data_IF_222072846419
#
_entry.id   IF_222072846419
#
_cell.length_a   1.000
_cell.length_b   1.000
_cell.length_c   1.000
_cell.angle_alpha   90.00
_cell.angle_beta   90.00
_cell.angle_gamma   90.00
#
_symmetry.space_group_name_H-M   'P 1'
#
loop_
_entity.id
_entity.type
_entity.pdbx_description
1 polymer ?
#
# COMPACT_ATOMS: atom_id res chain seq x y z
N UNK A 1 -5.19 45.34 39.76
CA UNK A 1 -4.10 44.75 38.35
C UNK A 1 -5.16 43.63 38.15
N UNK A 2 -5.72 43.56 36.89
CA UNK A 2 -6.80 42.95 36.21
C UNK A 2 -5.83 41.83 35.45
N UNK A 3 -5.73 40.52 36.13
CA UNK A 3 -4.99 39.34 35.30
C UNK A 3 -6.35 39.37 34.32
N UNK A 4 -5.92 39.32 32.63
CA UNK A 4 -6.84 39.02 31.79
C UNK A 4 -6.96 37.38 31.86
N UNK A 5 -7.90 37.34 31.85
CA UNK A 5 -9.07 35.78 31.83
C UNK A 5 -8.46 35.20 30.55
N UNK A 6 -7.48 34.00 30.97
CA UNK A 6 -7.73 33.48 29.50
C UNK A 6 -8.59 32.50 29.11
N UNK A 7 -8.96 32.52 28.03
CA UNK A 7 -10.06 32.32 27.37
C UNK A 7 -10.20 30.86 27.60
N UNK A 8 -11.47 30.61 28.53
CA UNK A 8 -12.29 29.19 28.26
C UNK A 8 -13.38 28.94 27.37
N UNK A 9 -13.09 27.45 26.82
CA UNK A 9 -13.67 27.14 25.60
C UNK A 9 -14.88 26.41 26.17
N UNK A 10 -16.05 26.57 25.84
CA UNK A 10 -17.34 25.73 26.17
C UNK A 10 -17.92 25.07 24.68
N UNK A 11 -18.09 23.84 24.95
CA UNK A 11 -18.95 23.25 23.95
C UNK A 11 -20.44 23.83 23.21
N UNK A 12 -20.09 24.54 22.19
CA UNK A 12 -21.97 24.72 21.85
C UNK A 12 -22.74 23.26 21.42
N UNK A 13 -23.96 23.51 21.98
CA UNK A 13 -24.98 22.33 21.83
C UNK A 13 -25.65 21.75 20.40
N UNK A 14 -25.06 22.23 19.43
CA UNK A 14 -25.09 22.19 18.02
C UNK A 14 -24.91 20.68 16.93
N UNK A 15 -24.09 19.91 17.52
CA UNK A 15 -23.75 18.98 16.64
C UNK A 15 -23.59 17.61 18.44
N UNK A 16 -24.66 16.83 17.85
CA UNK A 16 -24.79 15.99 18.46
C UNK A 16 -23.27 14.98 18.60
N UNK A 17 -22.40 14.40 17.47
CA UNK A 17 -21.46 14.33 17.79
C UNK A 17 -19.78 15.08 18.46
N UNK A 18 -20.16 16.13 18.35
CA UNK A 18 -19.33 17.33 19.01
C UNK A 18 -19.51 16.99 20.62
N UNK A 19 -20.60 17.15 21.62
CA UNK A 19 -21.06 17.08 22.41
C UNK A 19 -20.78 15.23 23.18
N UNK A 20 -20.90 14.40 22.49
CA UNK A 20 -20.66 12.95 22.61
C UNK A 20 -19.25 12.95 22.86
N UNK A 21 -18.45 13.39 22.07
CA UNK A 21 -16.64 13.62 22.13
C UNK A 21 -16.18 14.17 23.37
N UNK A 22 -17.02 15.74 23.59
CA UNK A 22 -16.75 16.27 24.67
C UNK A 22 -17.23 15.81 25.96
N UNK A 23 -18.16 15.24 25.93
CA UNK A 23 -18.68 14.03 27.28
C UNK A 23 -18.06 13.09 27.42
N UNK A 24 -17.35 12.67 26.95
CA UNK A 24 -16.18 11.06 26.37
C UNK A 24 -14.86 11.81 27.30
N UNK A 25 -13.97 13.02 26.95
CA UNK A 25 -13.33 13.27 27.53
C UNK A 25 -12.65 14.26 28.44
N UNK A 26 -14.13 15.04 28.98
CA UNK A 26 -14.56 15.73 30.03
C UNK A 26 -14.76 14.95 31.54
N UNK A 27 -13.88 15.19 31.98
CA UNK A 27 -13.70 14.82 34.07
C UNK A 27 -15.16 14.76 34.09
N UNK A 28 -15.74 14.15 34.99
CA UNK A 28 -16.92 14.57 35.22
C UNK A 28 -17.70 15.78 35.95
N UNK A 29 -17.98 16.22 35.35
CA UNK A 29 -19.17 17.45 35.97
C UNK A 29 -18.05 18.45 35.55
N UNK A 30 -17.24 18.53 34.52
CA UNK A 30 -16.44 19.55 33.71
C UNK A 30 -17.40 19.74 32.56
N UNK A 31 -17.91 21.69 32.41
CA UNK A 31 -18.31 21.87 30.91
C UNK A 31 -17.59 22.80 30.31
N UNK A 32 -16.28 23.10 30.65
CA UNK A 32 -15.53 23.89 30.30
C UNK A 32 -13.99 23.24 30.05
N UNK A 33 -13.34 22.94 29.06
CA UNK A 33 -11.83 22.60 28.73
C UNK A 33 -11.16 24.17 28.44
N UNK A 34 -9.70 24.23 29.01
CA UNK A 34 -8.71 25.05 28.68
C UNK A 34 -8.41 24.79 27.47
N UNK A 35 -7.85 26.03 26.50
CA UNK A 35 -7.66 25.88 25.40
C UNK A 35 -6.12 25.11 25.16
N UNK A 36 -5.34 24.50 25.90
CA UNK A 36 -4.38 24.13 25.80
C UNK A 36 -4.66 22.27 26.12
N UNK A 37 -5.84 22.23 26.55
CA UNK A 37 -5.98 20.85 27.14
C UNK A 37 -7.19 20.54 25.43
N UNK A 38 -7.49 21.37 24.75
CA UNK A 38 -8.37 20.77 23.77
C UNK A 38 -7.49 20.71 22.85
N UNK A 39 -5.93 21.60 22.86
CA UNK A 39 -5.46 21.38 21.57
C UNK A 39 -4.58 19.46 21.93
N UNK A 40 -4.62 19.65 23.51
CA UNK A 40 -3.45 18.14 23.45
C UNK A 40 -4.88 16.75 23.21
N UNK A 41 -6.29 17.20 23.60
CA UNK A 41 -7.27 15.98 22.94
C UNK A 41 -7.20 16.12 21.87
N UNK A 42 -7.38 17.53 20.84
CA UNK A 42 -7.48 17.11 19.48
C UNK A 42 -5.90 16.87 18.49
N UNK A 43 -4.87 16.84 19.22
CA UNK A 43 -3.72 15.81 18.86
C UNK A 43 -3.83 14.67 19.24
N UNK A 44 -4.21 14.07 19.89
CA UNK A 44 -5.01 12.94 20.65
C UNK A 44 -5.34 12.00 19.27
N UNK A 45 -6.63 13.10 19.56
CA UNK A 45 -7.43 12.33 18.88
C UNK A 45 -7.12 11.43 17.15
N UNK A 46 -6.22 13.05 16.86
CA UNK A 46 -5.67 12.73 15.46
C UNK A 46 -4.69 11.72 15.35
N UNK A 47 -3.76 11.98 16.25
CA UNK A 47 -2.66 10.12 16.89
C UNK A 47 -3.77 9.12 16.47
N UNK A 48 -4.96 9.08 17.22
CA UNK A 48 -5.52 7.73 17.48
C UNK A 48 -6.87 7.59 16.37
N UNK A 49 -6.22 8.34 14.91
CA UNK A 49 -6.77 8.19 13.97
C UNK A 49 -8.67 8.25 13.99
N UNK A 50 -8.96 9.60 14.73
CA UNK A 50 -10.27 9.78 15.47
C UNK A 50 -10.26 10.99 14.33
N UNK A 51 -10.16 10.93 12.92
CA UNK A 51 -9.97 12.00 12.55
C UNK A 51 -11.06 13.71 12.02
N UNK A 52 -12.52 12.78 12.52
CA UNK A 52 -13.57 13.80 12.29
C UNK A 52 -13.59 14.84 13.30
N UNK A 53 -13.48 13.72 14.37
CA UNK A 53 -13.68 14.31 15.96
C UNK A 53 -12.19 15.36 16.31
N UNK A 54 -11.41 15.07 15.38
CA UNK A 54 -9.98 15.97 15.56
C UNK A 54 -10.09 17.61 14.51
N UNK A 55 -10.44 16.97 13.80
CA UNK A 55 -11.04 18.22 12.86
C UNK A 55 -12.39 19.38 13.22
N UNK A 56 -13.12 18.61 14.28
CA UNK A 56 -14.43 19.63 14.50
C UNK A 56 -13.52 20.38 16.11
N UNK A 57 -12.40 19.92 16.85
CA UNK A 57 -11.81 20.18 17.82
C UNK A 57 -10.65 21.33 17.01
N UNK A 58 -10.57 21.34 16.30
CA UNK A 58 -9.17 21.85 15.69
C UNK A 58 -10.12 23.44 15.20
N UNK A 59 -11.51 23.14 14.56
CA UNK A 59 -11.81 24.01 14.09
C UNK A 59 -12.47 25.30 14.82
N UNK A 60 -13.03 24.75 16.50
CA UNK A 60 -13.02 25.07 17.53
C UNK A 60 -12.35 25.79 18.02
N UNK A 61 -11.40 25.47 18.57
CA UNK A 61 -10.49 26.05 18.62
C UNK A 61 -9.97 27.39 18.11
N UNK A 62 -9.60 27.14 16.58
CA UNK A 62 -9.40 28.50 15.36
C UNK A 62 -10.74 29.40 15.90
N UNK A 63 -11.75 29.20 16.17
CA UNK A 63 -12.82 30.07 16.34
C UNK A 63 -12.87 30.84 17.80
N UNK A 64 -12.10 30.36 18.68
CA UNK A 64 -11.66 30.63 19.88
C UNK A 64 -10.36 31.24 19.53
N UNK A 65 -9.47 31.10 18.50
CA UNK A 65 -8.27 31.51 19.02
C UNK A 65 -7.93 32.25 17.34
N UNK A 66 -8.33 32.41 16.46
CA UNK A 66 -7.99 32.84 15.29
C UNK A 66 -6.75 32.86 14.72
N UNK A 67 -5.44 33.19 15.74
CA UNK A 67 -3.76 33.30 15.61
C UNK A 67 -3.65 32.10 16.00
N UNK A 68 -3.93 30.71 16.12
CA UNK A 68 -3.17 29.75 16.87
C UNK A 68 -2.77 29.24 15.97
N UNK A 69 -1.36 29.49 14.87
CA UNK A 69 -0.64 28.96 13.95
C UNK A 69 -0.20 27.47 14.39
N UNK A 70 -0.09 26.81 14.99
CA UNK A 70 0.17 25.35 15.62
C UNK A 70 -1.09 24.57 15.08
N UNK A 71 -2.59 24.94 15.27
CA UNK A 71 -3.77 24.51 15.24
C UNK A 71 -3.34 24.43 13.78
N UNK A 72 -3.73 25.94 13.45
CA UNK A 72 -3.99 25.85 11.61
C UNK A 72 -2.80 24.85 11.08
N UNK A 73 -1.83 24.72 11.07
CA UNK A 73 -0.74 23.41 10.83
C UNK A 73 -1.12 22.17 10.45
N UNK A 74 -1.95 22.14 12.07
CA UNK A 74 -2.15 20.53 12.44
C UNK A 74 -3.51 20.13 11.63
N UNK A 75 -4.65 21.29 11.62
CA UNK A 75 -5.05 21.12 10.62
C UNK A 75 -5.14 21.24 9.15
N UNK A 76 -4.23 21.40 8.67
CA UNK A 76 -3.57 21.90 7.32
C UNK A 76 -3.35 20.41 7.13
N UNK A 77 -2.68 19.52 7.88
CA UNK A 77 -2.32 17.89 7.54
C UNK A 77 -3.12 17.02 8.05
N UNK A 78 -4.69 17.31 8.59
CA UNK A 78 -5.36 16.44 9.13
C UNK A 78 -6.69 16.83 7.68
N UNK A 79 -6.52 17.80 6.83
CA UNK A 79 -7.74 18.24 6.38
C UNK A 79 -7.42 17.22 4.39
N UNK A 80 -5.88 17.17 4.64
CA UNK A 80 -4.97 16.18 3.21
C UNK A 80 -5.17 15.37 4.07
N UNK A 81 -5.15 14.26 5.07
CA UNK A 81 -5.59 13.16 5.34
C UNK A 81 -7.38 12.29 5.20
N UNK A 82 -7.77 13.84 5.25
CA UNK A 82 -9.39 13.37 5.21
C UNK A 82 -9.56 13.37 3.34
N UNK A 83 -9.06 13.71 2.59
CA UNK A 83 -9.11 13.77 1.09
C UNK A 83 -9.42 15.29 0.60
N UNK A 84 -9.39 16.33 1.67
CA UNK A 84 -9.51 17.59 1.27
C UNK A 84 -8.16 18.70 0.89
N UNK A 85 -6.82 17.99 0.05
CA UNK A 85 -5.73 18.48 -0.20
C UNK A 85 -5.60 19.62 -0.30
N UNK A 86 -6.45 20.67 -1.26
CA UNK A 86 -5.84 22.03 -1.09
C UNK A 86 -6.72 22.79 -0.24
N UNK A 87 -7.72 22.65 0.26
CA UNK A 87 -7.75 23.41 1.51
C UNK A 87 -6.92 22.89 2.95
N UNK A 88 -6.35 21.62 2.92
CA UNK A 88 -4.90 21.84 4.17
C UNK A 88 -3.85 22.27 3.14
N UNK A 89 -3.13 22.25 2.05
CA UNK A 89 -2.12 23.15 1.52
C UNK A 89 -2.44 25.02 1.63
N UNK A 90 -4.09 24.94 1.60
CA UNK A 90 -4.15 26.51 2.23
C UNK A 90 -3.63 26.70 3.46
N UNK A 91 -4.37 25.74 4.70
CA UNK A 91 -3.70 26.51 5.64
C UNK A 91 -2.22 25.94 6.38
N UNK A 92 -1.85 25.10 5.43
CA UNK A 92 -0.12 25.00 5.60
C UNK A 92 0.39 26.28 5.29
N UNK A 93 0.18 26.37 4.12
CA UNK A 93 0.85 28.18 3.92
C UNK A 93 0.44 29.01 4.85
N UNK A 94 -0.70 28.76 4.74
CA UNK A 94 -1.13 30.38 5.97
C UNK A 94 -0.06 30.24 7.63
N UNK A 95 -0.17 28.85 7.62
CA UNK A 95 1.09 28.79 8.75
C UNK A 95 2.34 28.98 9.00
N UNK A 96 2.90 28.79 7.86
CA UNK A 96 4.20 28.93 7.37
C UNK A 96 4.34 30.36 7.24
N UNK A 97 3.27 30.91 6.57
CA UNK A 97 3.58 32.24 6.32
C UNK A 97 3.20 33.45 7.75
N UNK A 98 2.21 33.03 8.49
CA UNK A 98 2.46 33.55 10.02
C UNK A 98 3.42 33.51 10.57
N UNK A 99 4.40 32.58 11.06
CA UNK A 99 5.16 32.00 11.84
C UNK A 99 6.59 31.72 10.43
N UNK A 100 7.08 32.22 9.86
CA UNK A 100 8.40 32.20 9.18
C UNK A 100 9.96 31.90 9.44
N UNK A 101 9.68 32.16 10.85
CA UNK A 101 11.16 31.68 12.00
C UNK A 101 10.47 30.39 12.16
N UNK A 102 9.55 29.80 12.00
CA UNK A 102 9.59 28.16 12.69
C UNK A 102 10.04 26.97 11.42
N UNK A 103 10.38 26.65 11.54
CA UNK A 103 10.85 25.76 10.27
C UNK A 103 9.80 24.30 10.31
N UNK A 104 9.01 23.81 11.45
CA UNK A 104 8.47 22.83 11.94
C UNK A 104 7.16 22.88 10.60
N UNK A 105 6.40 24.48 10.45
CA UNK A 105 5.11 24.59 9.57
C UNK A 105 5.79 24.45 8.07
N UNK A 106 7.12 24.80 7.66
CA UNK A 106 7.65 24.49 6.29
C UNK A 106 7.84 23.29 6.36
N UNK A 107 8.31 22.03 7.02
CA UNK A 107 8.17 20.50 7.35
C UNK A 107 6.57 20.11 6.55
N UNK A 108 5.61 20.55 7.71
CA UNK A 108 4.38 19.78 7.53
C UNK A 108 3.97 20.14 6.20
N UNK A 109 3.85 21.16 5.95
CA UNK A 109 4.15 21.97 4.25
C UNK A 109 4.86 21.08 3.10
N UNK A 110 6.07 20.63 3.19
CA UNK A 110 6.83 20.15 2.48
C UNK A 110 6.57 18.49 2.21
N UNK A 111 6.06 17.67 3.72
CA UNK A 111 5.86 16.91 3.65
C UNK A 111 4.18 16.59 2.86
N UNK A 112 3.49 17.35 3.05
CA UNK A 112 1.90 17.43 2.22
C UNK A 112 2.05 17.65 1.12
N UNK A 113 3.38 17.97 0.71
CA UNK A 113 3.38 18.36 -0.77
C UNK A 113 3.63 17.50 -1.50
N UNK A 114 4.84 16.59 -0.87
CA UNK A 114 5.87 15.10 -1.14
C UNK A 114 4.55 14.36 -1.44
N UNK A 115 3.39 14.17 -0.77
CA UNK A 115 2.55 13.00 -1.06
C UNK A 115 1.56 13.46 -1.63
N UNK A 116 1.49 14.62 -2.61
CA UNK A 116 0.78 15.23 -3.87
C UNK A 116 1.47 15.28 -4.59
N UNK A 117 2.62 14.64 -4.79
CA UNK A 117 3.83 14.51 -5.88
C UNK A 117 3.83 15.51 -6.59
N UNK A 118 3.77 16.77 -5.92
CA UNK A 118 4.48 18.27 -5.85
C UNK A 118 6.00 18.52 -5.12
N UNK A 119 6.74 17.58 -5.86
CA UNK A 119 8.57 17.27 -5.40
C UNK A 119 8.74 18.29 -5.33
N UNK A 120 8.96 19.01 -6.74
CA UNK A 120 9.92 20.31 -6.68
C UNK A 120 9.57 21.16 -5.72
N UNK A 121 8.41 21.69 -5.16
CA UNK A 121 7.96 22.93 -4.23
C UNK A 121 8.09 22.04 -3.27
N UNK A 122 7.97 20.43 -3.06
CA UNK A 122 8.51 20.32 -1.68
C UNK A 122 9.84 20.52 -1.05
N UNK A 123 11.09 19.94 -1.93
CA UNK A 123 11.67 20.27 -1.94
C UNK A 123 12.27 21.87 -2.15
N UNK A 124 11.67 22.47 -1.96
CA UNK A 124 11.75 24.43 -1.84
C UNK A 124 11.61 24.61 -0.86
N UNK A 125 10.68 23.71 -0.41
CA UNK A 125 10.11 24.52 1.41
C UNK A 125 11.02 23.77 2.05
N UNK A 126 11.31 22.56 1.84
CA UNK A 126 12.18 21.72 3.15
C UNK A 126 13.15 22.23 2.62
N UNK A 127 14.53 22.62 1.67
CA UNK A 127 15.82 23.36 1.36
C UNK A 127 15.63 24.99 2.68
N UNK A 128 14.21 25.11 2.68
CA UNK A 128 14.21 26.23 3.16
C UNK A 128 14.12 26.26 4.61
N UNK A 129 13.21 24.86 4.87
CA UNK A 129 13.39 24.78 6.05
C UNK A 129 15.16 24.24 6.88
N UNK A 130 15.72 23.40 5.65
CA UNK A 130 16.90 22.82 6.38
C UNK A 130 17.83 23.99 6.53
N UNK A 131 17.42 25.59 5.78
CA UNK A 131 18.58 26.41 6.08
C UNK A 131 17.98 26.98 7.47
N UNK A 132 17.01 26.98 8.22
CA UNK A 132 16.63 27.57 9.31
C UNK A 132 17.19 26.43 10.65
N UNK A 133 17.57 25.26 10.64
CA UNK A 133 17.72 24.32 11.00
C UNK A 133 18.41 23.55 10.45
N UNK A 134 19.60 23.71 10.60
CA UNK A 134 20.52 22.89 9.79
C UNK A 134 20.91 21.63 10.59
N UNK A 135 21.06 21.42 11.81
CA UNK A 135 21.38 20.15 12.47
C UNK A 135 20.14 19.71 13.07
N UNK A 136 18.72 19.53 12.37
CA UNK A 136 17.68 18.88 12.79
C UNK A 136 17.86 17.89 11.77
N UNK A 137 17.88 16.61 12.18
CA UNK A 137 18.13 14.76 11.54
C UNK A 137 16.36 14.62 11.00
N UNK A 138 15.59 15.34 11.18
CA UNK A 138 14.85 14.72 10.35
C UNK A 138 14.55 15.63 9.29
N UNK A 139 14.61 16.81 9.39
CA UNK A 139 14.60 18.00 8.03
C UNK A 139 15.67 17.09 6.74
N UNK A 140 16.68 16.90 7.05
CA UNK A 140 17.83 15.48 6.05
C UNK A 140 16.75 14.69 6.01
N UNK A 141 16.58 13.82 6.71
CA UNK A 141 15.91 12.51 6.52
C UNK A 141 14.83 12.80 5.59
N UNK A 142 13.48 13.82 5.63
CA UNK A 142 13.00 14.60 4.45
C UNK A 142 13.57 14.92 3.02
N UNK A 143 14.30 16.17 3.08
CA UNK A 143 15.21 16.29 2.23
C UNK A 143 15.64 14.99 1.23
N UNK A 144 16.07 14.06 1.91
CA UNK A 144 16.71 12.73 1.36
C UNK A 144 15.15 12.13 0.55
N UNK A 145 14.22 11.56 1.62
CA UNK A 145 13.37 11.09 1.17
C UNK A 145 12.86 11.79 -0.65
N UNK A 146 12.45 12.97 -0.60
CA UNK A 146 12.02 13.98 -2.14
C UNK A 146 13.63 13.82 -3.28
N UNK A 147 15.02 13.52 -2.65
CA UNK A 147 15.63 13.73 -3.67
C UNK A 147 15.32 12.15 -4.58
N UNK A 148 15.56 11.27 -3.39
CA UNK A 148 14.63 9.50 -3.76
C UNK A 148 13.67 9.45 -4.67
N UNK A 149 12.61 10.06 -4.29
CA UNK A 149 11.55 10.56 -5.01
C UNK A 149 11.85 10.97 -6.27
N UNK A 150 12.51 12.07 -6.82
CA UNK A 150 12.74 12.48 -8.04
C UNK A 150 14.24 11.62 -8.68
N UNK A 151 14.80 10.71 -8.57
CA UNK A 151 15.67 10.21 -8.68
C UNK A 151 16.91 10.24 -8.77
N UNK A 152 17.18 11.05 -7.81
CA UNK A 152 18.73 12.06 -7.46
C UNK A 152 19.08 11.20 -6.46
N UNK A 153 18.90 9.94 -6.20
CA UNK A 153 19.94 8.83 -5.65
C UNK A 153 21.47 9.43 -4.70
N UNK A 154 21.99 9.88 -5.16
CA UNK A 154 23.29 10.68 -4.39
C UNK A 154 23.31 11.61 -3.43
N UNK A 155 21.85 12.38 -3.97
CA UNK A 155 21.27 13.72 -2.99
C UNK A 155 20.96 13.05 -1.97
N UNK A 156 19.96 11.96 -2.41
CA UNK A 156 19.52 11.55 -1.39
C UNK A 156 20.01 10.72 0.01
N UNK A 157 21.16 9.92 -0.89
CA UNK A 157 22.34 9.18 -0.31
C UNK A 157 22.75 10.10 0.94
N UNK A 158 23.07 11.18 0.50
CA UNK A 158 24.28 12.36 1.26
C UNK A 158 23.40 12.89 1.92
N UNK A 159 21.73 12.99 1.71
CA UNK A 159 21.26 13.36 2.95
C UNK A 159 20.59 13.01 4.04
N UNK A 160 20.49 11.34 3.84
CA UNK A 160 20.05 10.70 5.02
C UNK A 160 21.52 9.87 5.95
N UNK A 161 22.56 10.11 5.60
CA UNK A 161 24.35 9.88 5.92
C UNK A 161 24.00 11.55 7.09
N UNK A 162 23.87 12.71 6.10
CA UNK A 162 23.79 13.75 6.94
C UNK A 162 23.05 13.87 8.27
N UNK A 163 21.49 12.98 8.13
CA UNK A 163 20.87 12.86 9.10
C UNK A 163 20.96 11.59 10.55
N UNK A 164 22.09 10.64 9.87
CA UNK A 164 22.61 10.01 10.54
C UNK A 164 23.95 10.35 11.29
N UNK A 165 24.40 11.36 11.00
CA UNK A 165 25.67 11.72 11.31
C UNK A 165 25.18 12.84 12.33
N UNK A 166 24.34 13.44 12.23
CA UNK A 166 23.60 14.24 13.46
C UNK A 166 23.05 13.80 14.38
N UNK A 167 22.02 12.26 14.36
CA UNK A 167 21.78 11.41 14.91
C UNK A 167 21.89 10.30 14.72
N UNK A 168 22.60 9.22 15.33
CA UNK A 168 23.17 7.85 14.41
C UNK A 168 21.93 6.71 14.97
N UNK A 169 20.88 7.18 16.28
CA UNK A 169 20.04 6.89 16.31
C UNK A 169 18.79 6.83 15.29
N UNK A 170 18.92 7.61 14.36
CA UNK A 170 17.73 8.39 13.95
C UNK A 170 17.51 6.51 12.75
N UNK A 171 16.17 6.23 13.25
CA UNK A 171 15.89 5.06 12.82
C UNK A 171 15.57 5.04 11.37
N UNK A 172 14.72 6.29 11.33
CA UNK A 172 13.89 6.36 9.49
C UNK A 172 14.97 6.99 8.29
N UNK A 173 16.46 7.23 8.80
CA UNK A 173 17.34 7.40 7.94
C UNK A 173 17.81 6.33 7.61
N UNK A 174 18.11 5.63 8.55
CA UNK A 174 19.03 4.30 8.43
C UNK A 174 17.80 3.23 7.85
N UNK A 175 16.50 3.31 7.78
CA UNK A 175 15.52 2.53 6.87
C UNK A 175 15.66 3.15 5.21
N UNK A 176 15.66 4.47 5.50
CA UNK A 176 15.62 5.07 4.24
C UNK A 176 16.48 4.64 3.22
N UNK A 177 18.20 4.96 4.02
CA UNK A 177 19.46 4.38 3.60
C UNK A 177 19.17 2.88 3.13
N UNK A 178 18.92 2.04 3.56
CA UNK A 178 18.68 0.66 3.88
C UNK A 178 18.14 0.46 2.09
N UNK A 179 17.03 1.08 2.12
CA UNK A 179 15.63 1.18 0.48
C UNK A 179 16.61 1.49 -0.16
N UNK A 180 17.52 2.83 -0.20
CA UNK A 180 17.96 2.93 -1.51
C UNK A 180 19.30 2.31 -1.81
N UNK A 181 20.18 1.49 -0.76
CA UNK A 181 21.14 0.44 -1.48
C UNK A 181 20.89 -0.41 -1.78
N UNK A 182 19.50 -1.12 -1.54
CA UNK A 182 18.30 -1.99 -1.88
C UNK A 182 17.55 -1.89 -3.21
N UNK A 183 17.62 -0.81 -3.57
CA UNK A 183 17.32 -0.14 -4.81
C UNK A 183 18.51 0.10 -5.98
N UNK A 184 19.79 0.18 -5.58
CA UNK A 184 20.75 -0.21 -6.10
C UNK A 184 21.39 -1.36 -6.33
N UNK A 185 21.03 -2.49 -5.74
CA UNK A 185 21.35 -3.45 -5.85
C UNK A 185 22.28 -3.92 -5.10
N UNK A 186 22.78 -2.59 -4.05
CA UNK A 186 24.00 -2.65 -3.17
C UNK A 186 23.32 -3.75 -1.44
N UNK A 187 23.01 -5.03 -2.27
CA UNK A 187 22.45 -5.34 -0.84
C UNK A 187 23.88 -5.42 1.09
N UNK A 188 24.42 -5.83 0.61
CA UNK A 188 25.15 -5.67 1.81
C UNK A 188 25.59 -4.40 2.27
N UNK A 189 25.04 -3.15 2.07
CA UNK A 189 24.82 -1.95 2.87
C UNK A 189 23.76 -1.38 3.46
N UNK A 190 22.67 -2.61 2.35
CA UNK A 190 21.24 -2.05 3.05
C UNK A 190 20.95 -3.56 3.33
N UNK A 191 21.55 -4.83 4.04
CA UNK A 191 21.56 -5.62 5.13
C UNK A 191 21.81 -4.87 6.32
N UNK A 192 23.18 -3.84 6.07
CA UNK A 192 23.67 -3.19 7.50
C UNK A 192 23.21 -2.05 7.86
N UNK A 193 22.41 -1.45 7.08
CA UNK A 193 21.31 -0.53 7.37
C UNK A 193 20.08 -0.73 8.10
N UNK A 194 19.46 -1.92 7.78
CA UNK A 194 18.07 -2.80 8.06
C UNK A 194 18.59 -3.07 9.49
N UNK A 195 19.65 -3.76 9.75
CA UNK A 195 20.23 -4.31 10.79
C UNK A 195 20.62 -3.24 12.09
N UNK A 196 21.19 -2.13 11.54
CA UNK A 196 21.19 -0.86 12.22
C UNK A 196 19.73 -0.39 12.89
N UNK A 197 19.16 -0.31 11.73
CA UNK A 197 17.66 0.10 12.70
C UNK A 197 16.93 -0.85 13.32
N UNK A 198 17.11 -2.15 13.16
CA UNK A 198 16.25 -3.14 13.70
C UNK A 198 16.85 -2.81 15.33
N UNK A 199 18.12 -2.66 15.30
CA UNK A 199 18.97 -2.45 16.94
C UNK A 199 18.22 -1.13 17.34
N UNK A 200 18.28 -0.25 16.83
CA UNK A 200 17.93 1.05 17.40
C UNK A 200 16.10 0.75 17.82
N UNK A 201 15.59 0.33 17.08
CA UNK A 201 14.05 0.04 17.10
C UNK A 201 13.43 -1.66 16.71
N UNK A 202 14.01 -2.60 17.36
CA UNK A 202 13.42 -3.56 17.57
C UNK A 202 11.89 -3.80 17.06
N UNK A 203 11.16 -3.23 17.55
CA UNK A 203 9.27 -3.20 16.97
C UNK A 203 8.93 -2.93 15.66
N UNK A 204 10.17 -2.04 14.94
CA UNK A 204 9.90 -1.67 13.51
C UNK A 204 9.14 -3.00 12.65
N UNK A 205 8.11 -3.43 12.57
CA UNK A 205 7.59 -4.05 11.41
C UNK A 205 8.14 -4.18 9.78
N UNK A 206 8.10 -2.81 9.74
CA UNK A 206 8.43 -3.14 8.02
C UNK A 206 10.10 -3.34 7.68
N UNK A 207 11.09 -2.61 8.96
CA UNK A 207 12.38 -3.03 8.75
C UNK A 207 12.68 -4.38 8.57
N UNK A 208 11.95 -4.94 9.64
CA UNK A 208 12.09 -6.76 9.27
C UNK A 208 11.54 -7.14 8.12
N UNK A 209 10.46 -6.88 8.08
CA UNK A 209 10.14 -7.36 6.37
C UNK A 209 11.28 -6.82 5.77
N UNK A 210 11.71 -5.69 5.60
CA UNK A 210 12.61 -5.38 3.94
C UNK A 210 13.89 -6.40 4.15
N UNK A 211 14.38 -6.05 5.48
CA UNK A 211 15.54 -7.11 6.05
C UNK A 211 15.42 -8.41 5.94
N UNK A 212 14.69 -9.15 5.86
CA UNK A 212 13.96 -10.56 5.51
C UNK A 212 14.38 -10.52 4.26
N UNK A 213 13.18 -10.07 3.25
CA UNK A 213 13.28 -9.67 1.96
C UNK A 213 14.26 -9.54 1.31
N UNK A 214 15.64 -8.30 1.71
CA UNK A 214 16.79 -8.64 1.60
C UNK A 214 17.53 -10.36 1.44
N UNK A 215 17.47 -10.35 2.65
CA UNK A 215 18.27 -11.75 2.83
C UNK A 215 17.51 -13.16 2.09
N UNK A 216 16.54 -13.21 1.35
CA UNK A 216 16.21 -13.67 0.88
C UNK A 216 16.90 -13.52 -1.09
N UNK A 217 16.44 -12.07 -1.40
CA UNK A 217 17.18 -11.72 -2.75
C UNK A 217 18.86 -12.18 -2.83
N UNK A 218 19.73 -12.46 -1.87
CA UNK A 218 20.95 -12.80 -1.35
C UNK A 218 21.20 -14.51 -1.68
N UNK A 219 19.98 -14.84 -1.49
CA UNK A 219 19.90 -16.65 -1.43
C UNK A 219 20.34 -17.14 0.21
N UNK A 220 20.07 -15.76 1.07
CA UNK A 220 20.20 -16.85 3.13
C UNK A 220 19.05 -16.49 3.15
N UNK A 221 18.56 -17.69 2.96
CA UNK A 221 17.18 -18.00 3.11
C UNK A 221 16.61 -18.57 4.51
N UNK A 222 17.89 -18.87 5.45
CA UNK A 222 17.67 -19.15 7.01
C UNK A 222 17.90 -17.78 7.78
N UNK A 223 18.40 -16.98 7.22
CA UNK A 223 18.81 -15.59 7.64
C UNK A 223 17.00 -15.09 7.91
N UNK A 224 16.66 -15.54 6.70
CA UNK A 224 15.10 -14.59 6.29
C UNK A 224 14.12 -14.77 7.01
N UNK A 225 14.33 -16.40 7.04
CA UNK A 225 13.26 -17.32 8.25
C UNK A 225 13.53 -16.46 9.60
N UNK A 226 14.77 -16.69 10.14
CA UNK A 226 15.00 -16.19 11.59
C UNK A 226 14.22 -14.62 11.98
N UNK A 227 14.95 -13.71 10.79
CA UNK A 227 14.06 -12.36 10.79
C UNK A 227 12.56 -12.27 11.13
N UNK A 228 11.85 -13.47 10.20
CA UNK A 228 9.94 -13.46 10.46
C UNK A 228 9.80 -14.22 11.46
N UNK A 229 10.68 -14.99 11.69
CA UNK A 229 10.45 -15.87 13.22
C UNK A 229 10.42 -14.67 14.48
N UNK A 230 11.39 -13.97 14.48
CA UNK A 230 11.53 -13.06 15.78
C UNK A 230 10.56 -12.38 15.48
N UNK A 231 9.62 -11.48 13.89
CA UNK A 231 8.95 -10.54 13.85
C UNK A 231 7.76 -11.15 14.46
N UNK A 232 7.26 -12.38 13.88
CA UNK A 232 6.26 -13.13 14.20
C UNK A 232 6.09 -13.22 15.76
N UNK A 233 7.03 -13.30 16.60
CA UNK A 233 6.82 -13.61 18.58
C UNK A 233 6.80 -12.06 18.84
N UNK A 234 7.41 -10.96 17.95
CA UNK A 234 7.05 -9.94 18.71
C UNK A 234 5.19 -9.60 18.47
N UNK A 235 5.08 -10.32 17.10
CA UNK A 235 3.62 -9.48 16.79
C UNK A 235 2.86 -10.94 16.29
N UNK A 236 1.94 -11.21 16.79
CA UNK A 236 1.67 -12.14 16.82
C UNK A 236 0.19 -11.99 16.49
N UNK A 237 -0.61 -11.09 16.58
CA UNK A 237 -1.47 -10.81 15.74
C UNK A 237 -1.23 -10.20 14.25
N UNK A 238 -0.04 -10.26 13.66
CA UNK A 238 0.35 -9.67 12.98
C UNK A 238 0.15 -10.99 11.77
N UNK A 239 -0.39 -11.09 10.45
CA UNK A 239 -0.90 -11.83 9.32
C UNK A 239 0.50 -12.16 8.72
N UNK A 240 1.51 -10.83 8.73
CA UNK A 240 2.55 -10.82 7.43
C UNK A 240 3.77 -11.87 7.77
N UNK A 241 4.38 -11.61 8.91
CA UNK A 241 5.17 -12.54 9.79
C UNK A 241 4.79 -13.81 9.68
N UNK A 242 3.97 -14.02 10.13
CA UNK A 242 2.97 -15.24 10.33
C UNK A 242 3.40 -16.34 8.97
N UNK A 243 2.93 -15.56 7.67
CA UNK A 243 2.38 -16.05 6.49
C UNK A 243 4.10 -15.88 6.01
N UNK A 244 5.02 -15.24 6.06
CA UNK A 244 6.85 -15.29 5.54
C UNK A 244 7.31 -16.01 6.07
N UNK A 245 7.07 -16.20 7.60
CA UNK A 245 7.58 -17.72 8.43
C UNK A 245 7.28 -18.95 7.72
N UNK A 246 6.28 -19.42 7.14
CA UNK A 246 5.80 -20.42 6.83
C UNK A 246 6.04 -20.75 5.37
N UNK A 247 6.53 -19.83 4.61
CA UNK A 247 7.18 -19.56 3.32
C UNK A 247 8.56 -19.85 3.34
N UNK A 248 8.81 -19.51 4.48
CA UNK A 248 10.62 -19.73 4.02
C UNK A 248 10.71 -21.19 5.03
N UNK A 249 10.41 -21.13 6.06
CA UNK A 249 10.49 -22.57 7.24
C UNK A 249 9.63 -23.75 6.33
N UNK A 250 8.60 -23.81 5.31
CA UNK A 250 7.66 -24.83 5.02
C UNK A 250 6.81 -25.57 6.79
N UNK A 251 6.76 -24.41 7.56
CA UNK A 251 6.13 -24.84 8.61
C UNK A 251 4.90 -24.75 8.37
N UNK A 252 3.81 -25.29 8.24
CA UNK A 252 2.08 -24.56 8.64
C UNK A 252 2.20 -23.64 7.60
N UNK A 253 2.49 -24.24 6.37
CA UNK A 253 2.05 -23.94 4.39
C UNK A 253 0.50 -23.61 4.79
N UNK A 254 -0.21 -22.57 4.64
CA UNK A 254 -1.53 -22.60 4.49
C UNK A 254 -1.98 -22.99 2.84
N UNK A 255 -3.03 -23.45 2.27
CA UNK A 255 -3.72 -23.47 1.02
C UNK A 255 -3.54 -22.53 0.43
N UNK A 256 -4.02 -21.41 0.67
CA UNK A 256 -3.89 -19.83 0.52
C UNK A 256 -3.14 -19.05 1.25
N UNK A 257 -2.56 -17.80 0.55
CA UNK A 257 -2.77 -16.39 1.69
C UNK A 257 -3.85 -16.38 2.00
N UNK A 258 -3.79 -15.93 3.63
CA UNK A 258 -5.07 -15.36 4.15
C UNK A 258 -5.56 -14.18 3.99
N UNK A 259 -7.00 -13.74 3.90
CA UNK A 259 -7.11 -12.46 3.14
C UNK A 259 -6.33 -11.50 4.12
N UNK A 260 -6.28 -11.46 5.61
CA UNK A 260 -5.84 -9.83 6.24
C UNK A 260 -3.99 -10.22 5.99
N UNK A 261 -3.48 -11.40 5.16
CA UNK A 261 -2.21 -11.00 4.91
C UNK A 261 -2.26 -10.00 3.42
N UNK A 262 -2.87 -10.49 2.47
CA UNK A 262 -3.34 -9.75 0.94
C UNK A 262 -3.63 -8.29 1.27
N UNK A 263 -4.72 -8.22 2.23
CA UNK A 263 -5.55 -6.60 2.90
C UNK A 263 -4.14 -5.71 3.37
N UNK A 264 -2.75 -6.38 4.68
CA UNK A 264 -2.15 -5.73 5.12
C UNK A 264 -1.04 -5.40 4.11
N UNK A 265 -0.84 -6.01 3.07
CA UNK A 265 0.52 -6.34 2.69
C UNK A 265 0.21 -5.17 1.52
N UNK A 266 -0.80 -5.22 0.07
CA UNK A 266 -1.46 -4.47 -0.19
C UNK A 266 -1.57 -2.93 0.41
N UNK A 267 -2.39 -2.99 1.29
CA UNK A 267 -2.48 -1.42 1.86
C UNK A 267 -1.30 -0.79 2.17
N UNK A 268 -0.70 -1.68 2.60
CA UNK A 268 0.84 -1.03 2.94
C UNK A 268 1.69 -0.15 1.58
N UNK A 269 1.55 -0.55 0.53
CA UNK A 269 1.98 -0.26 -0.65
C UNK A 269 1.25 0.21 -1.94
N UNK A 270 -0.01 0.27 -1.48
CA UNK A 270 -1.05 0.88 -2.62
C UNK A 270 -0.32 2.57 -3.11
N UNK A 271 0.56 2.89 -2.41
CA UNK A 271 0.65 4.18 -2.70
C UNK A 271 1.88 4.30 -3.79
N UNK A 272 2.70 3.21 -3.51
CA UNK A 272 3.62 3.18 -4.26
C UNK A 272 3.70 2.50 -5.13
N UNK A 273 2.36 1.16 -5.52
CA UNK A 273 2.44 0.25 -5.75
C UNK A 273 2.63 0.12 -7.73
N UNK A 274 1.74 1.02 -8.18
CA UNK A 274 2.32 1.37 -9.85
C UNK A 274 3.60 1.88 -10.20
N UNK A 275 4.46 3.00 -9.51
CA UNK A 275 5.44 3.27 -9.68
C UNK A 275 6.74 2.16 -9.26
N UNK A 276 6.18 1.03 -8.44
CA UNK A 276 7.61 -0.01 -8.48
C UNK A 276 7.43 -0.93 -9.38
N UNK A 277 6.00 -1.02 -9.89
CA UNK A 277 5.77 -2.30 -10.78
C UNK A 277 6.23 -2.03 -11.71
N UNK A 278 5.69 -0.63 -12.82
CA UNK A 278 6.07 -0.16 -14.20
C UNK A 278 7.79 0.26 -14.34
N UNK A 279 7.76 0.98 -13.45
CA UNK A 279 9.42 1.51 -13.60
C UNK A 279 10.72 0.80 -12.66
N UNK A 280 10.44 -0.21 -12.12
CA UNK A 280 11.16 -0.81 -11.48
C UNK A 280 11.41 -2.46 -11.99
N UNK A 281 10.41 -3.25 -12.08
CA UNK A 281 9.29 -4.60 -12.02
C UNK A 281 9.37 -5.10 -13.66
N UNK A 282 9.55 -4.22 -14.25
CA UNK A 282 9.33 -4.89 -16.04
C UNK A 282 7.85 -5.31 -16.26
N UNK A 283 6.90 -4.58 -15.49
CA UNK A 283 5.85 -5.33 -15.27
C UNK A 283 4.92 -5.56 -15.93
N UNK A 284 4.80 -7.03 -17.08
CA UNK A 284 4.03 -7.40 -18.27
C UNK A 284 2.91 -8.12 -18.22
N UNK A 285 2.20 -8.77 -16.71
CA UNK A 285 0.95 -8.76 -16.97
C UNK A 285 -0.25 -8.91 -17.14
N UNK A 286 -0.23 -7.63 -17.18
CA UNK A 286 -1.94 -6.98 -17.96
C UNK A 286 -1.81 -7.01 -19.36
N UNK A 287 -0.61 -6.61 -19.63
CA UNK A 287 -0.51 -6.41 -21.20
C UNK A 287 -0.41 -8.11 -21.60
N UNK A 288 0.58 -8.65 -21.32
CA UNK A 288 -0.17 -10.02 -21.49
C UNK A 288 -1.24 -10.95 -21.58
N UNK A 289 -1.70 -10.69 -20.74
CA UNK A 289 -3.32 -10.86 -20.53
C UNK A 289 -3.94 -10.76 -21.44
N UNK A 290 -3.95 -9.00 -21.54
CA UNK A 290 -5.39 -8.43 -22.51
C UNK A 290 -4.50 -8.74 -24.53
N UNK A 291 -3.48 -9.52 -24.86
CA UNK A 291 -3.39 -9.53 -25.78
C UNK A 291 -3.58 -11.27 -25.67
N UNK A 292 -3.68 -11.97 -25.07
CA UNK A 292 -3.99 -13.43 -24.94
C UNK A 292 -5.72 -13.33 -25.24
N UNK A 293 -6.31 -12.36 -24.06
CA UNK A 293 -7.97 -12.09 -24.37
C UNK A 293 -8.19 -11.83 -25.29
N UNK A 294 -7.50 -10.69 -26.54
CA UNK A 294 -7.94 -10.36 -27.74
C UNK A 294 -7.23 -12.18 -29.10
N UNK A 295 -7.07 -12.75 -28.48
CA UNK A 295 -6.74 -13.67 -29.31
C UNK A 295 -7.91 -15.06 -29.12
N UNK A 296 -7.95 -15.30 -28.03
CA UNK A 296 -9.15 -16.25 -27.94
C UNK A 296 -10.39 -15.66 -27.43
N UNK A 297 -10.48 -14.59 -27.43
CA UNK A 297 -11.75 -13.99 -27.91
C UNK A 297 -12.31 -13.36 -28.88
N UNK A 298 -11.48 -12.74 -29.64
CA UNK A 298 -11.64 -12.23 -30.89
C UNK A 298 -11.22 -10.76 -30.79
N UNK A 299 -12.13 -9.51 -32.14
CA UNK A 299 -11.56 -8.22 -31.49
C UNK A 299 -12.64 -7.64 -30.42
N UNK A 300 -12.09 -6.51 -30.06
CA UNK A 300 -12.96 -5.66 -29.20
C UNK A 300 -14.31 -5.13 -29.85
N UNK A 301 -15.51 -5.50 -28.61
CA UNK A 301 -16.79 -5.39 -28.74
C UNK A 301 -17.80 -4.49 -28.39
N UNK A 302 -17.16 -3.97 -27.35
CA UNK A 302 -17.65 -3.69 -26.07
C UNK A 302 -18.68 -4.35 -25.72
N UNK A 303 -18.87 -5.95 -25.79
CA UNK A 303 -20.37 -6.75 -25.49
C UNK A 303 -20.02 -7.77 -24.65
N UNK A 304 -19.04 -7.63 -23.98
CA UNK A 304 -19.13 -8.85 -22.84
C UNK A 304 -19.31 -7.90 -21.25
N UNK A 305 -19.51 -8.48 -20.06
CA UNK A 305 -19.29 -7.98 -18.94
C UNK A 305 -18.27 -8.81 -18.28
N UNK A 306 -17.34 -8.24 -18.17
CA UNK A 306 -15.71 -8.64 -17.61
C UNK A 306 -15.12 -8.41 -16.30
N UNK A 307 -15.02 -9.07 -15.72
CA UNK A 307 -14.29 -9.42 -14.25
C UNK A 307 -13.21 -9.32 -14.54
N UNK A 308 -12.52 -8.04 -13.80
CA UNK A 308 -11.01 -7.75 -13.29
C UNK A 308 -10.81 -8.45 -11.73
N UNK A 309 -9.94 -9.72 -11.74
CA UNK A 309 -10.56 -10.47 -10.83
C UNK A 309 -9.17 -10.16 -9.78
N UNK A 310 -9.32 -9.43 -8.61
CA UNK A 310 -8.07 -8.83 -8.19
C UNK A 310 -7.05 -7.66 -8.74
N UNK A 311 -7.85 -7.19 -8.96
CA UNK A 311 -7.98 -5.55 -9.67
C UNK A 311 -6.73 -4.65 -9.80
N UNK A 312 -6.28 -4.92 -7.96
CA UNK A 312 -5.14 -4.06 -7.90
C UNK A 312 -5.73 -2.37 -8.00
N UNK A 313 -4.68 -2.05 -8.38
CA UNK A 313 -4.80 -0.26 -8.76
C UNK A 313 -5.49 -0.29 -10.33
N UNK A 314 -5.65 -1.11 -11.16
CA UNK A 314 -6.96 -1.16 -12.44
C UNK A 314 -5.72 -0.95 -13.07
N UNK A 315 -4.45 -1.74 -13.57
CA UNK A 315 -3.85 -1.61 -14.60
C UNK A 315 -4.09 -2.87 -15.74
N UNK A 316 -5.09 -3.47 -15.33
CA UNK A 316 -5.94 -4.27 -16.65
C UNK A 316 -7.03 -3.22 -17.27
N UNK A 317 -7.74 -2.83 -16.42
CA UNK A 317 -8.78 -2.21 -16.64
C UNK A 317 -8.75 -1.22 -17.84
N UNK A 318 -7.99 0.01 -18.05
CA UNK A 318 -8.09 0.42 -19.30
C UNK A 318 -7.70 -0.55 -20.42
N UNK A 319 -6.85 -1.66 -20.15
CA UNK A 319 -6.51 -2.79 -21.25
C UNK A 319 -7.56 -3.79 -22.23
N UNK A 320 -8.87 -3.89 -21.46
CA UNK A 320 -9.65 -4.87 -21.20
C UNK A 320 -11.02 -3.89 -21.11
N UNK A 321 -11.32 -2.93 -21.31
CA UNK A 321 -12.58 -1.77 -20.82
C UNK A 321 -12.87 -2.09 -22.79
N UNK A 322 -12.27 -2.08 -24.08
CA UNK A 322 -12.13 -2.25 -24.92
C UNK A 322 -13.75 -3.39 -25.51
N UNK A 323 -13.20 -4.43 -24.35
CA UNK A 323 -14.64 -5.65 -24.78
C UNK A 323 -15.51 -5.40 -23.98
N UNK A 324 -15.28 -4.78 -22.90
CA UNK A 324 -16.31 -4.22 -21.52
C UNK A 324 -17.79 -3.74 -22.51
N UNK A 325 -18.71 -4.06 -22.23
CA UNK A 325 -19.67 -3.73 -21.94
C UNK A 325 -20.11 -2.88 -20.30
N UNK A 326 -19.47 -4.39 -19.63
CA UNK A 326 -19.42 -3.43 -18.12
C UNK A 326 -18.54 -4.53 -17.44
N UNK A 327 -17.62 -3.76 -17.11
CA UNK A 327 -16.29 -3.85 -16.24
C UNK A 327 -16.00 -3.95 -14.98
N UNK A 328 -16.07 -4.59 -14.04
CA UNK A 328 -16.04 -4.45 -12.79
C UNK A 328 -14.84 -4.84 -12.05
N UNK A 329 -14.13 -4.48 -11.42
CA UNK A 329 -12.92 -4.67 -10.53
C UNK A 329 -13.23 -4.74 -9.24
N UNK A 330 -12.44 -6.31 -8.85
CA UNK A 330 -13.16 -6.79 -7.10
C UNK A 330 -11.34 -6.79 -6.98
N UNK A 331 -11.30 -6.33 -5.51
CA UNK A 331 -10.04 -6.48 -4.84
C UNK A 331 -10.22 -6.71 -3.24
N UNK A 332 -9.08 -6.97 -2.15
CA UNK A 332 -9.47 -6.89 -0.84
C UNK A 332 -8.88 -5.82 -0.24
N UNK A 333 -7.77 -5.31 -0.85
CA UNK A 333 -7.53 -3.76 -0.34
C UNK A 333 -7.98 -2.21 -0.61
N UNK A 334 -8.77 -2.17 0.07
CA UNK A 334 -9.38 -0.51 0.22
C UNK A 334 -8.49 0.59 -0.72
N UNK A 335 -7.07 0.22 -0.30
CA UNK A 335 -5.89 1.45 -0.73
C UNK A 335 -5.97 1.11 -2.67
N UNK A 336 -5.61 0.10 -2.77
CA UNK A 336 -5.37 -0.56 -4.10
C UNK A 336 -7.48 0.11 -4.89
N UNK A 337 -8.33 -0.29 -4.96
CA UNK A 337 -9.36 0.30 -4.96
C UNK A 337 -9.55 1.92 -5.46
N UNK A 338 -8.66 2.31 -4.37
CA UNK A 338 -8.96 3.80 -4.40
C UNK A 338 -8.10 4.45 -5.83
N UNK A 339 -6.64 3.74 -5.81
CA UNK A 339 -6.25 4.00 -6.86
C UNK A 339 -7.20 3.37 -8.17
N UNK A 340 -7.30 2.20 -8.31
CA UNK A 340 -8.48 1.80 -9.44
C UNK A 340 -9.50 2.72 -9.47
N UNK A 341 -10.18 3.78 -8.85
CA UNK A 341 -11.23 3.97 -9.18
C UNK A 341 -10.69 5.85 -9.94
N UNK A 342 -9.54 6.12 -9.91
CA UNK A 342 -9.25 6.80 -10.76
C UNK A 342 -8.73 6.65 -12.19
N UNK A 343 -8.83 5.37 -12.66
CA UNK A 343 -8.66 5.08 -13.61
C UNK A 343 -9.36 5.41 -14.62
N UNK A 344 -10.98 5.69 -14.07
CA UNK A 344 -12.30 6.21 -14.62
C UNK A 344 -12.62 4.99 -15.96
N UNK A 345 -12.17 3.74 -15.47
CA UNK A 345 -13.14 2.97 -16.50
C UNK A 345 -13.56 1.60 -16.03
N UNK A 346 -13.87 1.66 -15.05
CA UNK A 346 -14.74 0.88 -14.27
C UNK A 346 -15.93 1.30 -13.86
N UNK A 347 -17.33 0.29 -14.12
CA UNK A 347 -18.30 0.71 -14.29
C UNK A 347 -18.74 0.78 -12.36
N UNK A 348 -17.83 -0.64 -11.56
CA UNK A 348 -17.88 -0.76 -10.04
C UNK A 348 -16.67 -1.36 -9.79
N UNK A 349 -16.37 -1.14 -8.20
CA UNK A 349 -15.62 -1.34 -7.61
C UNK A 349 -15.86 -1.88 -6.45
N UNK A 350 -15.56 -3.45 -6.04
CA UNK A 350 -15.79 -3.83 -5.23
C UNK A 350 -14.68 -4.68 -4.05
N UNK A 351 -14.82 -3.81 -2.85
CA UNK A 351 -13.99 -4.58 -1.76
C UNK A 351 -14.42 -6.11 -1.59
N UNK A 352 -13.84 -6.86 -1.84
CA UNK A 352 -14.52 -8.39 -1.51
C UNK A 352 -13.03 -9.21 -1.81
N UNK A 353 -13.26 -10.30 -1.09
CA UNK A 353 -12.93 -12.22 -1.37
C UNK A 353 -12.99 -12.30 -2.83
N UNK A 354 -12.02 -12.69 -3.41
CA UNK A 354 -12.43 -13.37 -5.21
C UNK A 354 -13.50 -14.17 -4.94
N UNK A 355 -13.15 -15.39 -4.03
CA UNK A 355 -13.71 -16.67 -4.27
C UNK A 355 -15.56 -16.31 -3.90
N UNK A 356 -15.47 -15.74 -2.87
CA UNK A 356 -16.57 -15.29 -2.90
C UNK A 356 -17.70 -14.37 -3.34
N UNK A 357 -17.16 -13.75 -4.06
CA UNK A 357 -17.34 -12.55 -5.23
C UNK A 357 -18.08 -13.55 -6.37
N UNK A 358 -17.09 -13.67 -7.25
CA UNK A 358 -17.41 -15.02 -8.24
C UNK A 358 -18.41 -15.99 -7.86
N UNK A 359 -18.54 -16.85 -6.63
CA UNK A 359 -19.58 -17.54 -6.05
C UNK A 359 -21.05 -16.74 -6.26
N UNK A 360 -21.35 -15.07 -6.33
CA UNK A 360 -22.67 -14.85 -5.72
C UNK A 360 -22.81 -14.49 -7.31
N UNK A 361 -21.80 -14.54 -8.10
CA UNK A 361 -22.04 -13.99 -9.57
C UNK A 361 -22.57 -15.09 -10.78
N UNK A 362 -23.19 -15.73 -10.85
CA UNK A 362 -23.77 -17.09 -11.36
C UNK A 362 -24.12 -16.83 -13.21
N UNK A 363 -23.07 -17.51 -13.61
CA UNK A 363 -23.01 -16.99 -15.12
C UNK A 363 -23.25 -16.21 -15.89
N UNK A 364 -22.58 -15.31 -15.05
CA UNK A 364 -22.76 -13.69 -15.51
C UNK A 364 -21.55 -13.16 -16.36
N UNK A 365 -20.17 -13.67 -16.14
CA UNK A 365 -19.41 -13.31 -17.05
C UNK A 365 -18.89 -13.78 -18.21
N UNK A 366 -18.90 -13.09 -19.45
CA UNK A 366 -18.09 -13.32 -20.71
C UNK A 366 -16.76 -13.05 -20.68
N UNK A 367 -16.07 -12.64 -19.60
CA UNK A 367 -14.42 -12.81 -19.13
C UNK A 367 -14.22 -12.29 -18.57
N UNK A 368 -13.30 -13.41 -17.42
CA UNK A 368 -12.35 -12.84 -16.52
C UNK A 368 -10.96 -12.79 -16.07
N UNK A 369 -10.47 -11.90 -15.98
CA UNK A 369 -8.97 -11.41 -16.41
C UNK A 369 -8.56 -11.19 -14.98
N UNK A 370 -7.09 -12.07 -14.45
CA UNK A 370 -6.43 -12.09 -13.40
C UNK A 370 -5.29 -12.28 -13.40
N UNK A 371 -4.53 -10.91 -13.62
CA UNK A 371 -3.12 -10.93 -13.47
C UNK A 371 -2.19 -10.51 -12.18
N UNK A 372 -1.30 -11.77 -11.64
CA UNK A 372 -0.64 -11.82 -10.62
C UNK A 372 -1.44 -11.71 -9.47
N UNK A 373 -2.58 -12.52 -8.96
CA UNK A 373 -3.51 -12.64 -8.35
C UNK A 373 -3.26 -14.05 -7.56
N UNK A 374 -3.57 -15.01 -8.63
CA UNK A 374 -3.62 -16.16 -8.05
C UNK A 374 -2.55 -16.71 -7.79
N UNK A 375 -1.13 -15.90 -7.84
CA UNK A 375 -0.15 -16.39 -7.31
C UNK A 375 -0.20 -16.39 -5.48
N UNK A 376 -1.12 -16.15 -4.41
CA UNK A 376 -1.75 -16.18 -3.36
C UNK A 376 -2.29 -17.42 -3.28
N UNK A 377 -2.78 -18.09 -3.73
CA UNK A 377 -3.47 -19.57 -3.72
C UNK A 377 -2.67 -20.76 -4.16
N UNK A 378 -2.02 -21.48 -2.83
CA UNK A 378 -1.55 -22.96 -3.33
C UNK A 378 -2.37 -23.72 -4.24
N UNK A 379 -3.46 -23.91 -3.48
CA UNK A 379 -4.50 -25.07 -4.09
C UNK A 379 -5.41 -23.90 -4.85
N UNK A 380 -5.49 -24.17 -6.32
CA UNK A 380 -6.77 -23.21 -6.93
C UNK A 380 -7.94 -24.00 -7.47
N UNK A 381 -7.98 -25.18 -6.70
CA UNK A 381 -9.49 -25.76 -7.45
C UNK A 381 -10.03 -25.02 -6.30
N UNK A 382 -10.61 -24.61 -5.45
CA UNK A 382 -11.99 -23.60 -4.92
C UNK A 382 -12.18 -22.46 -6.03
N UNK A 383 -10.89 -21.58 -6.19
CA UNK A 383 -11.41 -20.37 -6.89
C UNK A 383 -11.42 -21.06 -8.72
N UNK A 384 -10.81 -22.39 -9.42
CA UNK A 384 -11.39 -22.31 -10.35
C UNK A 384 -12.67 -22.77 -10.79
N UNK A 385 -13.15 -23.54 -9.50
CA UNK A 385 -14.67 -23.87 -9.24
C UNK A 385 -15.68 -22.56 -9.90
N UNK A 386 -15.45 -21.48 -8.39
CA UNK A 386 -16.08 -20.93 -8.29
C UNK A 386 -16.17 -19.91 -9.98
N UNK A 387 -14.94 -19.78 -10.31
CA UNK A 387 -14.67 -18.95 -12.04
C UNK A 387 -15.15 -19.62 -13.06
N UNK A 388 -15.41 -21.27 -13.03
CA UNK A 388 -16.48 -21.53 -14.17
C UNK A 388 -18.03 -21.77 -13.61
N UNK A 389 -18.50 -21.55 -12.39
CA UNK A 389 -19.39 -21.37 -12.48
C UNK A 389 -19.96 -19.77 -12.67
N UNK A 390 -19.31 -18.69 -12.19
CA UNK A 390 -19.35 -17.10 -12.38
C UNK A 390 -19.14 -17.32 -14.01
N UNK A 391 -18.33 -17.59 -14.67
CA UNK A 391 -18.64 -17.79 -16.56
C UNK A 391 -19.93 -17.96 -17.23
N UNK A 392 -20.09 -17.38 -18.13
CA UNK A 392 -21.18 -18.03 -18.78
C UNK A 392 -20.98 -19.03 -19.73
N UNK A 393 -21.78 -19.81 -19.98
CA UNK A 393 -21.67 -20.86 -21.44
C UNK A 393 -20.17 -19.93 -22.56
N UNK A 394 -19.51 -20.35 -22.83
CA UNK A 394 -18.33 -20.01 -23.89
C UNK A 394 -17.68 -19.27 -23.70
N UNK A 395 -17.91 -18.32 -22.12
CA UNK A 395 -17.24 -17.40 -21.57
C UNK A 395 -15.68 -17.67 -20.90
N UNK A 396 -14.52 -17.24 -20.63
CA UNK A 396 -12.95 -17.17 -20.99
C UNK A 396 -12.45 -16.54 -19.67
N UNK A 397 -11.70 -17.24 -19.58
CA UNK A 397 -10.86 -16.61 -18.15
C UNK A 397 -9.85 -17.06 -18.59
N UNK A 398 -8.92 -15.44 -18.58
CA UNK A 398 -7.28 -15.42 -18.67
C UNK A 398 -6.21 -15.01 -17.14
N UNK A 399 -5.14 -15.83 -17.02
CA UNK A 399 -5.02 -15.31 -15.95
C UNK A 399 -3.64 -15.83 -15.82
N UNK A 400 -2.55 -14.93 -14.95
CA UNK A 400 -0.96 -15.52 -14.40
C UNK A 400 -0.83 -16.10 -13.36
N UNK A 401 0.05 -17.37 -13.05
CA UNK A 401 0.84 -17.39 -11.84
C UNK A 401 1.95 -17.52 -11.65
N UNK A 402 2.63 -17.67 -11.30
CA UNK A 402 4.52 -17.73 -11.01
C UNK A 402 4.20 -19.19 -11.56
N UNK A 403 4.95 -19.37 -12.28
CA UNK A 403 5.72 -20.92 -12.91
C UNK A 403 6.97 -21.81 -11.60
N UNK A 404 6.35 -22.98 -12.03
CA UNK A 404 7.89 -23.69 -10.94
C UNK A 404 9.01 -23.68 -12.03
N UNK A 405 10.41 -23.63 -10.71
CA UNK A 405 11.39 -23.80 -11.97
C UNK A 405 11.91 -24.68 -12.88
N UNK A 406 11.22 -26.14 -12.47
CA UNK A 406 11.62 -27.05 -13.01
C UNK A 406 10.03 -27.64 -13.13
N UNK A 407 9.92 -27.82 -14.43
CA UNK A 407 8.19 -27.85 -14.93
C UNK A 407 8.10 -29.75 -14.79
N UNK A 408 9.31 -30.79 -13.94
CA UNK A 408 9.06 -32.13 -14.16
C UNK A 408 8.27 -31.85 -12.66
N UNK A 409 8.13 -30.57 -11.90
CA UNK A 409 7.46 -30.65 -10.41
C UNK A 409 5.91 -30.67 -10.21
N UNK A 410 5.16 -31.16 -10.08
CA UNK A 410 3.80 -31.35 -9.96
C UNK A 410 2.74 -30.45 -8.81
N UNK A 411 2.20 -30.09 -8.46
CA UNK A 411 1.29 -29.28 -7.55
C UNK A 411 1.86 -27.55 -7.48
N UNK A 412 1.58 -26.88 -6.25
CA UNK A 412 1.80 -26.28 -5.92
C UNK A 412 3.02 -25.83 -4.81
N UNK A 413 3.88 -24.70 -4.52
CA UNK A 413 5.01 -24.72 -3.92
C UNK A 413 4.66 -22.98 -3.62
N UNK A 414 4.66 -22.89 -2.26
CA UNK A 414 4.95 -21.28 -1.71
C UNK A 414 6.42 -21.24 -1.72
N UNK A 415 7.15 -19.99 -2.39
CA UNK A 415 8.14 -19.39 -2.31
C UNK A 415 8.39 -18.46 -0.93
N UNK A 416 9.65 -17.83 -0.94
CA UNK A 416 10.41 -17.37 0.44
C UNK A 416 9.66 -15.87 0.11
N UNK A 417 9.75 -15.63 -0.88
CA UNK A 417 8.80 -14.43 -1.39
C UNK A 417 6.82 -14.14 -0.28
N UNK A 418 6.49 -15.48 -0.20
CA UNK A 418 5.05 -15.67 0.40
C UNK A 418 4.03 -16.12 -0.80
N UNK A 419 5.03 -15.95 -2.20
CA UNK A 419 4.00 -15.87 -3.69
C UNK A 419 3.65 -17.46 -3.79
N UNK A 420 2.84 -18.40 -4.12
CA UNK A 420 2.75 -20.07 -4.55
C UNK A 420 3.42 -19.82 -6.18
N UNK A 421 4.21 -20.80 -6.73
CA UNK A 421 4.30 -21.21 -7.74
C UNK A 421 3.84 -22.17 -8.08
N UNK A 422 3.45 -22.20 -9.42
CA UNK A 422 2.55 -23.77 -9.88
C UNK A 422 3.25 -24.73 -11.02
N UNK A 423 3.11 -25.94 -10.64
CA UNK A 423 3.60 -26.73 -12.33
C UNK A 423 2.19 -26.81 -13.08
N UNK A 424 2.38 -26.75 -14.53
CA UNK A 424 1.71 -27.29 -15.48
C UNK A 424 0.63 -28.15 -15.49
N UNK A 425 0.84 -28.94 -14.91
CA UNK A 425 0.11 -30.27 -15.65
C UNK A 425 -0.95 -30.09 -13.99
N UNK A 426 -0.99 -29.49 -13.08
CA UNK A 426 -1.79 -28.91 -11.69
C UNK A 426 -2.40 -28.02 -12.30
N UNK A 427 -1.83 -26.95 -13.18
CA UNK A 427 -3.09 -25.96 -13.76
C UNK A 427 -3.92 -26.86 -14.63
N UNK A 428 -3.52 -27.80 -15.31
CA UNK A 428 -4.70 -28.46 -16.44
C UNK A 428 -5.76 -29.60 -15.31
N UNK A 429 -4.82 -29.78 -14.16
CA UNK A 429 -5.69 -30.77 -13.49
C UNK A 429 -6.72 -29.93 -12.93
N UNK A 430 -6.75 -28.98 -12.38
CA UNK A 430 -7.74 -28.12 -11.58
C UNK A 430 -8.65 -26.92 -12.60
N UNK A 431 -8.10 -26.81 -13.99
CA UNK A 431 -8.91 -26.29 -14.90
C UNK A 431 -9.84 -27.15 -15.55
N UNK A 432 -9.74 -28.93 -15.52
CA UNK A 432 -10.45 -29.75 -16.01
C UNK A 432 -11.65 -30.08 -15.07
N UNK A 433 -11.04 -30.15 -13.64
CA UNK A 433 -11.48 -30.45 -12.44
C UNK A 433 -13.02 -29.89 -11.95
N UNK A 434 -12.36 -28.38 -12.65
CA UNK A 434 -13.59 -27.48 -12.62
C UNK A 434 -14.33 -27.78 -13.97
N UNK A 435 -14.15 -28.47 -14.73
CA UNK A 435 -15.21 -28.59 -15.87
C UNK A 435 -14.73 -27.35 -16.99
N UNK A 436 -13.78 -26.73 -16.76
CA UNK A 436 -12.95 -25.82 -17.88
C UNK A 436 -12.22 -26.65 -19.16
N UNK A 437 -11.89 -26.14 -19.68
CA UNK A 437 -11.41 -26.47 -21.43
C UNK A 437 -10.18 -25.70 -21.34
N UNK A 438 -9.27 -25.99 -21.03
CA UNK A 438 -7.52 -25.04 -21.80
C UNK A 438 -7.73 -24.83 -22.64
N UNK A 439 -7.36 -23.32 -23.54
CA UNK A 439 -7.30 -22.77 -24.75
C UNK A 439 -5.93 -22.73 -25.00
N UNK A 440 -5.38 -21.76 -24.07
CA UNK A 440 -3.99 -21.59 -24.02
C UNK A 440 -2.91 -21.74 -22.78
N UNK A 441 -1.58 -21.97 -23.01
CA UNK A 441 -0.95 -22.45 -21.64
C UNK A 441 0.43 -21.99 -22.07
N UNK A 442 1.23 -20.63 -21.41
CA UNK A 442 2.47 -20.20 -22.00
C UNK A 442 3.22 -20.07 -20.83
N UNK A 443 4.65 -20.06 -21.20
CA UNK A 443 5.56 -19.74 -20.37
C UNK A 443 6.23 -18.33 -20.63
N UNK A 444 6.01 -17.37 -19.71
CA UNK A 444 6.38 -16.06 -19.87
C UNK A 444 6.77 -15.28 -18.67
N UNK A 445 7.72 -14.17 -19.36
CA UNK A 445 8.33 -13.38 -18.02
C UNK A 445 7.25 -12.47 -17.35
N UNK A 446 6.41 -12.93 -16.40
CA UNK A 446 5.68 -11.63 -16.14
C UNK A 446 6.46 -10.42 -15.94
N UNK A 447 7.47 -10.60 -14.86
CA UNK A 447 7.88 -9.10 -14.22
C UNK A 447 9.54 -9.34 -14.09
N UNK A 448 10.49 -8.55 -13.53
CA UNK A 448 11.91 -9.01 -13.16
C UNK A 448 11.69 -8.31 -11.97
N UNK A 449 12.21 -9.18 -10.94
CA UNK A 449 12.88 -8.63 -9.52
C UNK A 449 14.68 -9.17 -9.89
N UNK A 450 14.76 -8.04 -8.73
CA UNK A 450 16.34 -7.60 -8.86
C UNK A 450 17.02 -8.02 -9.66
N UNK A 451 16.22 -7.34 -10.86
CA UNK A 451 17.18 -7.90 -12.38
C UNK A 451 16.84 -9.13 -13.17
N UNK A 452 16.78 -10.08 -11.95
CA UNK A 452 16.34 -11.52 -12.51
C UNK A 452 14.83 -11.68 -13.11
N UNK A 453 14.61 -12.36 -14.01
CA UNK A 453 13.22 -12.75 -14.87
C UNK A 453 12.01 -13.35 -13.75
N UNK A 454 11.19 -12.85 -13.31
CA UNK A 454 10.01 -13.87 -12.46
C UNK A 454 9.39 -14.29 -13.88
N UNK A 455 9.29 -16.24 -13.94
CA UNK A 455 8.56 -16.84 -14.94
C UNK A 455 7.23 -17.16 -14.67
N UNK A 456 6.37 -17.23 -15.33
CA UNK A 456 4.86 -17.71 -14.89
C UNK A 456 4.16 -17.87 -16.07
N UNK A 457 2.88 -18.78 -15.57
CA UNK A 457 2.56 -19.36 -16.71
C UNK A 457 0.98 -18.04 -17.31
N UNK A 458 1.17 -17.91 -18.43
CA UNK A 458 -0.37 -17.23 -19.19
C UNK A 458 -1.27 -18.31 -19.56
N UNK A 459 -2.33 -18.68 -18.95
CA UNK A 459 -3.14 -19.04 -19.01
C UNK A 459 -4.59 -18.32 -19.73
N UNK A 460 -5.57 -19.27 -20.64
CA UNK A 460 -6.63 -19.09 -20.86
C UNK A 460 -7.78 -20.34 -20.91
N UNK A 461 -8.63 -20.26 -20.16
CA UNK A 461 -9.69 -21.62 -19.99
C UNK A 461 -10.71 -21.00 -20.12
N UNK A 462 -11.88 -21.83 -20.35
CA UNK A 462 -13.37 -21.68 -21.48
C UNK A 462 -13.88 -22.54 -20.51
N UNK A 463 -15.22 -21.88 -20.35
CA UNK A 463 -16.47 -22.88 -19.94
C UNK A 463 -17.00 -22.98 -20.74
N UNK A 464 -17.03 -24.63 -21.51
CA UNK A 464 -17.67 -25.32 -22.26
C UNK A 464 -19.68 -24.67 -22.78
N UNK A 465 -20.01 -24.36 -23.83
CA UNK A 465 -21.15 -24.09 -24.10
C UNK A 465 -22.46 -25.45 -23.23
#
# INVERSE_FOLDING_TARGET
>A
MNNPKRPTFVPSTEAEDAAEVAAAYLPPGQTEMGLDEAVKLAVRMHRENRLEGARTLYQRILAAAPGHTDVTSLLGVLQHRLGNTEAGLVLLRQAADSRPDVPGYLVNLGNVLAECNRLDEALQVLRKASGMAPDSPDIHNNVGAIHRALGAFDDALASYQRAIALDPRHVNAWNNCGLLHYARGDLEAATHAYLTAIDIAPDLGITAHRLGMTFYQVGQIAKACEVFRQWKLREPGNPVPAHLYAACSGEGVPERASDRYVEAEFDTFARSFESVLTERLDYQAPRLCSELMATVIGPAARALDVLDAGCGTGLCGPLVAPWARRLVGVDLSAGMLAQARSKGVYDELVKSELSAFMASSNGQWGAIISADTLCYFGDLSAVMRTAAGSLRPGGVMVYTVEALADDSQTGATILPNGRYAHGRAHLDQVAREAGLVSLHAQREVLRKEAGAPVHGWLMAVMRPA
#
